data_IF_258448043016
#
_entry.id   IF_258448043016
#
_cell.length_a   1.000
_cell.length_b   1.000
_cell.length_c   1.000
_cell.angle_alpha   90.00
_cell.angle_beta   90.00
_cell.angle_gamma   90.00
#
_symmetry.space_group_name_H-M   'P 1'
#
loop_
_entity.id
_entity.type
_entity.pdbx_description
1 polymer ?
#
# COMPACT_ATOMS: atom_id res chain seq x y z
N UNK A 1 25.50 -76.59 -2.51
CA UNK A 1 24.02 -75.80 -2.37
C UNK A 1 24.67 -74.88 -1.13
N UNK A 2 25.10 -73.56 -1.80
CA UNK A 2 25.14 -72.15 -1.33
C UNK A 2 24.46 -71.06 -2.30
N UNK A 3 23.24 -70.74 -1.55
CA UNK A 3 22.75 -69.77 -2.96
C UNK A 3 22.93 -68.46 -2.15
N UNK A 4 23.43 -67.36 -3.14
CA UNK A 4 23.81 -66.11 -2.72
C UNK A 4 22.75 -65.66 -3.45
N UNK A 5 22.06 -64.96 -2.63
CA UNK A 5 21.32 -63.84 -2.61
C UNK A 5 22.18 -62.18 -3.00
N UNK A 6 21.65 -62.08 -4.61
CA UNK A 6 22.17 -60.99 -4.86
C UNK A 6 21.08 -59.69 -5.06
N UNK A 7 21.27 -58.83 -3.73
CA UNK A 7 20.52 -57.75 -3.49
C UNK A 7 20.90 -56.63 -4.10
N UNK A 8 19.61 -56.49 -5.42
CA UNK A 8 19.47 -55.49 -6.33
C UNK A 8 19.37 -54.32 -5.53
N UNK A 9 20.34 -53.52 -5.19
CA UNK A 9 20.11 -52.15 -4.88
C UNK A 9 19.67 -51.04 -5.87
N UNK A 10 18.13 -51.04 -5.74
CA UNK A 10 17.71 -49.35 -6.67
C UNK A 10 18.08 -47.91 -6.39
N UNK A 11 18.93 -47.84 -6.80
CA UNK A 11 18.62 -45.65 -6.68
C UNK A 11 18.23 -45.05 -7.05
N UNK A 12 17.23 -44.54 -6.31
CA UNK A 12 16.33 -43.72 -6.04
C UNK A 12 16.92 -42.19 -6.67
N UNK A 13 16.86 -41.80 -8.04
CA UNK A 13 17.16 -40.68 -8.49
C UNK A 13 15.83 -39.57 -7.86
N UNK A 14 16.30 -39.08 -7.11
CA UNK A 14 15.95 -37.54 -6.38
C UNK A 14 15.93 -36.58 -7.56
N UNK A 15 14.56 -36.94 -8.40
CA UNK A 15 15.11 -35.64 -9.77
C UNK A 15 14.65 -34.27 -8.45
N UNK A 16 15.58 -33.55 -8.01
CA UNK A 16 15.30 -32.22 -7.17
C UNK A 16 14.74 -31.13 -8.26
N UNK A 17 13.43 -30.76 -8.38
CA UNK A 17 13.19 -29.90 -9.17
C UNK A 17 14.12 -28.43 -8.96
N UNK A 18 15.17 -27.86 -9.44
CA UNK A 18 15.73 -26.74 -10.34
C UNK A 18 14.58 -25.87 -10.19
N UNK A 19 14.00 -25.42 -9.19
CA UNK A 19 13.34 -23.95 -8.83
C UNK A 19 14.32 -23.23 -9.34
N UNK A 20 14.00 -22.35 -10.79
CA UNK A 20 14.84 -21.14 -11.50
C UNK A 20 14.90 -20.26 -10.23
N UNK A 21 15.58 -19.63 -10.32
CA UNK A 21 15.59 -18.08 -9.28
C UNK A 21 14.44 -17.20 -9.98
N UNK A 22 14.05 -17.29 -9.29
CA UNK A 22 12.20 -16.30 -8.72
C UNK A 22 12.90 -14.57 -9.83
N UNK A 23 14.11 -14.38 -9.91
CA UNK A 23 14.38 -13.11 -10.24
C UNK A 23 14.90 -13.44 -11.69
N UNK A 24 15.15 -14.53 -11.87
CA UNK A 24 15.32 -15.24 -13.73
C UNK A 24 14.35 -15.89 -14.52
N UNK A 25 13.40 -16.03 -13.47
CA UNK A 25 11.99 -16.19 -13.84
C UNK A 25 10.74 -14.92 -13.96
N UNK A 26 11.21 -14.04 -13.59
CA UNK A 26 10.76 -13.05 -13.66
C UNK A 26 11.17 -11.92 -14.96
N UNK A 27 12.71 -12.39 -14.90
CA UNK A 27 13.20 -11.30 -16.20
C UNK A 27 12.88 -11.53 -17.34
N UNK A 28 12.74 -13.51 -17.34
CA UNK A 28 12.73 -14.12 -18.60
C UNK A 28 10.91 -14.16 -19.25
N UNK A 29 9.58 -14.13 -18.56
CA UNK A 29 8.66 -14.59 -18.41
C UNK A 29 7.84 -13.90 -18.18
N UNK A 30 7.76 -13.07 -17.27
CA UNK A 30 7.28 -11.88 -16.42
C UNK A 30 7.67 -10.29 -17.00
N UNK A 31 8.64 -9.97 -16.72
CA UNK A 31 9.48 -8.73 -17.22
C UNK A 31 8.70 -8.11 -18.50
N UNK A 32 8.84 -8.73 -19.92
CA UNK A 32 8.30 -8.62 -20.68
C UNK A 32 7.15 -8.50 -21.27
N UNK A 33 6.32 -8.58 -20.24
CA UNK A 33 4.96 -9.23 -20.43
C UNK A 33 4.56 -7.63 -19.21
N UNK A 34 5.04 -7.13 -18.12
CA UNK A 34 4.41 -5.53 -17.61
C UNK A 34 5.06 -4.60 -18.44
N UNK A 35 6.55 -4.62 -19.13
CA UNK A 35 7.01 -3.90 -20.10
C UNK A 35 5.93 -3.45 -21.10
N UNK A 36 5.14 -4.47 -21.67
CA UNK A 36 4.63 -4.13 -22.47
C UNK A 36 3.44 -3.38 -22.47
N UNK A 37 2.70 -4.14 -21.27
CA UNK A 37 0.87 -3.93 -20.92
C UNK A 37 0.81 -2.98 -20.01
N UNK A 38 1.73 -2.75 -19.41
CA UNK A 38 1.70 -2.05 -17.91
C UNK A 38 2.94 -0.51 -17.42
N UNK A 39 4.04 -0.77 -18.24
CA UNK A 39 5.02 0.18 -18.23
C UNK A 39 4.80 1.70 -18.74
N UNK A 40 3.09 1.75 -19.33
CA UNK A 40 2.61 2.96 -20.14
C UNK A 40 2.61 4.09 -18.46
N UNK A 41 2.05 3.26 -17.74
CA UNK A 41 1.52 3.75 -16.65
C UNK A 41 1.98 3.51 -15.17
N UNK A 42 2.86 2.29 -14.65
CA UNK A 42 3.53 1.88 -13.75
C UNK A 42 4.54 1.41 -14.11
N UNK A 43 5.44 2.17 -15.01
CA UNK A 43 7.10 2.30 -15.15
C UNK A 43 8.01 2.82 -13.92
N UNK A 44 8.77 2.93 -14.40
CA UNK A 44 10.21 3.72 -13.57
C UNK A 44 10.23 4.86 -14.05
N UNK A 45 9.50 5.58 -14.89
CA UNK A 45 9.27 6.82 -15.11
C UNK A 45 8.32 7.99 -15.13
N UNK A 46 6.51 6.79 -14.73
CA UNK A 46 5.65 7.30 -14.66
C UNK A 46 4.92 5.80 -13.69
N UNK A 47 5.15 6.69 -12.45
CA UNK A 47 4.38 5.32 -11.63
C UNK A 47 3.24 5.60 -11.08
N UNK A 48 1.81 5.36 -11.53
CA UNK A 48 0.63 5.69 -10.90
C UNK A 48 0.39 5.38 -9.58
N UNK A 49 -0.27 5.82 -8.46
CA UNK A 49 -0.55 5.40 -7.43
C UNK A 49 0.83 4.91 -6.52
N UNK A 50 2.29 5.59 -7.17
CA UNK A 50 3.18 4.90 -6.73
C UNK A 50 3.65 3.93 -7.06
N UNK A 51 2.99 2.87 -7.76
CA UNK A 51 3.44 1.65 -8.38
C UNK A 51 4.14 1.69 -9.52
N UNK A 52 5.33 0.91 -9.44
CA UNK A 52 6.48 0.73 -10.60
C UNK A 52 6.44 -0.83 -10.62
N UNK A 53 6.16 -1.38 -11.83
CA UNK A 53 6.05 -2.67 -12.22
C UNK A 53 7.54 -3.30 -13.15
N UNK A 54 8.15 -2.59 -12.96
CA UNK A 54 9.78 -2.83 -14.08
C UNK A 54 10.54 -2.83 -13.78
N UNK A 55 10.36 -3.94 -12.65
CA UNK A 55 11.43 -4.66 -11.77
C UNK A 55 10.94 -5.73 -10.48
N UNK A 56 11.49 -6.29 -10.83
CA UNK A 56 11.21 -7.32 -9.52
C UNK A 56 11.06 -6.92 -7.88
N UNK A 57 12.13 -6.09 -7.71
CA UNK A 57 11.87 -5.70 -6.43
C UNK A 57 10.99 -4.41 -6.42
N UNK A 58 10.79 -3.65 -7.43
CA UNK A 58 9.73 -2.46 -7.28
C UNK A 58 8.54 -2.95 -7.50
N UNK A 59 8.10 -4.15 -7.52
CA UNK A 59 6.95 -5.13 -7.67
C UNK A 59 6.43 -5.78 -6.25
N UNK A 60 7.52 -6.10 -5.44
CA UNK A 60 7.64 -6.15 -4.35
C UNK A 60 7.72 -5.21 -3.65
N UNK A 61 7.82 -4.18 -3.63
CA UNK A 61 8.21 -2.99 -3.06
C UNK A 61 6.48 -1.84 -3.00
N UNK A 62 5.72 -2.55 -3.80
CA UNK A 62 4.43 -2.50 -4.30
C UNK A 62 3.88 -0.73 -4.52
N UNK A 63 2.42 -0.13 -4.16
CA UNK A 63 2.35 0.98 -4.49
C UNK A 63 2.38 2.19 -3.55
N UNK A 64 2.51 3.00 -3.87
CA UNK A 64 2.19 4.23 -2.40
C UNK A 64 1.91 3.81 -1.00
N UNK A 65 0.94 3.18 -1.24
CA UNK A 65 -0.37 2.64 -0.44
C UNK A 65 -0.29 1.28 0.21
N UNK A 66 0.18 0.27 -0.95
CA UNK A 66 -0.11 -1.42 -0.45
C UNK A 66 0.69 -1.92 -0.94
N UNK A 67 0.91 -3.11 -0.61
CA UNK A 67 1.86 -4.16 -1.29
C UNK A 67 0.78 -4.69 -2.43
N UNK A 68 0.90 -5.01 -3.59
CA UNK A 68 0.32 -5.36 -5.08
C UNK A 68 0.25 -6.97 -5.47
N UNK A 69 1.36 -7.49 -4.10
CA UNK A 69 1.43 -9.03 -4.62
C UNK A 69 1.65 -9.82 -3.06
N UNK A 70 0.96 -11.24 -2.97
CA UNK A 70 1.23 -11.59 -2.09
C UNK A 70 2.10 -12.75 -2.08
N UNK A 71 3.37 -13.08 -1.54
CA UNK A 71 4.14 -13.93 -2.44
C UNK A 71 3.62 -15.38 -1.86
N UNK A 72 3.82 -16.38 -2.51
CA UNK A 72 3.27 -17.60 -2.45
C UNK A 72 1.65 -17.87 -2.95
N UNK A 73 1.05 -17.14 -3.20
CA UNK A 73 -0.48 -16.63 -3.37
C UNK A 73 -0.85 -15.75 -4.05
N UNK A 74 -0.72 -16.17 -5.57
CA UNK A 74 -1.39 -15.31 -6.79
C UNK A 74 -2.73 -15.35 -6.76
N UNK A 75 -3.63 -15.97 -6.00
CA UNK A 75 -4.92 -15.93 -6.15
C UNK A 75 -5.07 -14.57 -5.04
N UNK A 76 -4.69 -14.31 -4.36
CA UNK A 76 -4.84 -13.11 -3.26
C UNK A 76 -4.04 -12.03 -3.65
N UNK A 77 -3.59 -12.03 -4.78
CA UNK A 77 -2.36 -10.88 -5.17
C UNK A 77 -3.68 -9.92 -5.77
N UNK A 78 -3.34 -8.58 -5.51
CA UNK A 78 -4.01 -7.32 -6.52
C UNK A 78 -3.52 -7.33 -7.69
N UNK A 79 -2.47 -7.46 -8.00
CA UNK A 79 -2.17 -7.22 -9.39
C UNK A 79 -2.53 -8.58 -10.22
N UNK A 80 -2.87 -9.64 -9.42
CA UNK A 80 -3.19 -10.44 -10.21
C UNK A 80 -5.03 -10.49 -10.83
N UNK A 81 -5.44 -10.10 -9.30
CA UNK A 81 -7.22 -9.65 -9.35
C UNK A 81 -7.31 -8.82 -10.17
N UNK A 82 -6.47 -7.49 -10.45
CA UNK A 82 -6.79 -6.61 -11.46
C UNK A 82 -6.52 -7.10 -12.90
N UNK A 83 -6.07 -8.09 -13.56
CA UNK A 83 -6.13 -8.44 -14.86
C UNK A 83 -7.10 -9.57 -14.74
N UNK A 84 -8.14 -9.57 -14.05
CA UNK A 84 -9.46 -10.61 -14.86
C UNK A 84 -10.41 -9.66 -15.34
N UNK A 85 -11.10 -9.78 -16.65
CA UNK A 85 -11.85 -9.19 -16.85
C UNK A 85 -12.79 -8.58 -16.70
N UNK A 86 -13.52 -8.93 -15.34
CA UNK A 86 -14.67 -8.38 -14.62
C UNK A 86 -13.78 -7.91 -13.79
N UNK A 87 -12.54 -7.03 -13.17
CA UNK A 87 -11.95 -6.49 -12.57
C UNK A 87 -12.46 -5.16 -12.34
N UNK A 88 -13.07 -4.14 -11.39
CA UNK A 88 -13.20 -2.90 -11.57
C UNK A 88 -11.82 -1.84 -10.27
N UNK A 89 -11.17 -0.98 -10.47
CA UNK A 89 -10.57 -1.38 -12.00
C UNK A 89 -9.94 -2.52 -12.95
N UNK A 90 -10.56 -2.46 -13.98
CA UNK A 90 -9.37 -3.74 -14.89
C UNK A 90 -8.52 -3.28 -15.15
N UNK A 91 -6.84 -4.32 -15.45
CA UNK A 91 -5.78 -3.58 -15.56
C UNK A 91 -5.19 -4.49 -16.58
N UNK A 92 -4.31 -4.15 -17.85
CA UNK A 92 -4.17 -2.62 -18.21
C UNK A 92 -5.73 -2.40 -18.77
N UNK A 93 -6.24 -0.70 -19.01
CA UNK A 93 -7.55 -0.05 -19.27
C UNK A 93 -7.70 -0.71 -20.78
N UNK A 94 -6.72 -1.03 -21.74
CA UNK A 94 -7.02 -1.03 -23.00
C UNK A 94 -6.48 -2.23 -23.55
N UNK A 95 -7.15 -2.93 -22.55
CA UNK A 95 -7.31 -4.97 -23.70
C UNK A 95 -7.27 -5.37 -22.40
N UNK A 96 -7.09 -7.46 -22.95
CA UNK A 96 -7.38 -8.26 -21.84
C UNK A 96 -5.85 -8.41 -22.07
N UNK A 97 -5.03 -9.22 -21.68
CA UNK A 97 -3.90 -10.25 -21.37
C UNK A 97 -4.42 -11.53 -21.65
N UNK A 98 -3.59 -12.24 -22.83
CA UNK A 98 -3.85 -13.86 -23.21
C UNK A 98 -3.79 -14.68 -21.13
N UNK A 99 -4.65 -15.78 -21.64
CA UNK A 99 -4.50 -16.49 -19.90
C UNK A 99 -2.97 -16.91 -20.11
N UNK A 100 -2.54 -16.89 -21.14
CA UNK A 100 -1.19 -17.81 -20.70
C UNK A 100 0.35 -16.43 -20.07
N UNK A 101 -0.32 -15.12 -20.55
CA UNK A 101 0.10 -14.49 -19.74
C UNK A 101 -0.45 -14.17 -18.50
N UNK A 102 -1.55 -14.09 -18.06
CA UNK A 102 -1.68 -13.94 -17.04
C UNK A 102 -1.39 -14.99 -15.74
N UNK A 103 -1.22 -16.13 -16.46
CA UNK A 103 -0.79 -17.78 -15.94
C UNK A 103 0.56 -17.33 -15.42
N UNK A 104 1.43 -16.30 -15.82
CA UNK A 104 2.99 -16.54 -16.13
C UNK A 104 3.01 -15.77 -14.90
N UNK A 105 2.46 -14.51 -14.89
CA UNK A 105 2.61 -13.23 -13.80
C UNK A 105 2.40 -14.47 -12.43
N UNK A 106 0.44 -15.18 -12.71
CA UNK A 106 0.91 -15.74 -11.24
C UNK A 106 1.76 -17.17 -10.93
N UNK A 107 2.29 -17.83 -11.59
CA UNK A 107 2.87 -18.44 -11.36
C UNK A 107 3.65 -18.07 -10.71
N UNK A 108 4.94 -17.14 -11.42
CA UNK A 108 5.84 -16.37 -10.99
C UNK A 108 5.61 -15.88 -8.98
N UNK A 109 4.68 -15.20 -9.03
CA UNK A 109 4.12 -14.84 -7.49
C UNK A 109 4.11 -16.14 -6.50
N UNK A 110 3.32 -17.10 -6.89
CA UNK A 110 3.56 -18.57 -6.70
C UNK A 110 4.93 -18.88 -6.04
N UNK A 111 5.72 -19.10 -7.36
CA UNK A 111 7.26 -19.71 -6.82
C UNK A 111 7.84 -18.92 -6.22
N UNK A 112 7.70 -17.55 -5.20
CA UNK A 112 8.00 -16.93 -4.46
C UNK A 112 7.94 -17.44 -2.84
N UNK A 113 9.14 -17.44 -2.30
CA UNK A 113 8.70 -17.49 -0.99
C UNK A 113 7.71 -16.83 -0.06
N UNK A 114 7.08 -17.32 0.65
CA UNK A 114 6.12 -16.55 1.16
C UNK A 114 6.60 -15.87 2.77
N UNK A 115 7.95 -16.01 2.85
CA UNK A 115 8.50 -15.03 3.79
C UNK A 115 8.93 -13.95 3.01
N UNK A 116 9.01 -13.85 1.74
CA UNK A 116 9.65 -12.61 1.08
C UNK A 116 9.19 -11.43 1.16
N UNK A 117 9.60 -10.30 1.92
CA UNK A 117 9.75 -9.33 2.63
C UNK A 117 9.07 -8.34 0.99
N UNK A 118 7.44 -8.15 1.01
CA UNK A 118 7.07 -7.29 0.17
C UNK A 118 6.56 -5.96 1.23
N UNK A 119 6.35 -4.74 -0.19
CA UNK A 119 6.31 -3.32 0.96
C UNK A 119 4.91 -3.32 1.23
N UNK A 120 4.76 -3.01 2.71
CA UNK A 120 3.62 -2.26 3.59
C UNK A 120 3.59 -0.82 3.08
N UNK A 121 2.63 -0.39 2.94
CA UNK A 121 2.16 0.77 3.47
C UNK A 121 2.90 0.92 4.84
N UNK A 122 3.88 1.34 4.49
CA UNK A 122 4.69 1.41 6.34
C UNK A 122 3.84 2.47 6.63
N UNK A 123 2.92 1.86 7.59
CA UNK A 123 2.24 3.12 8.80
C UNK A 123 3.69 3.75 9.09
N UNK A 124 4.13 5.03 8.48
CA UNK A 124 4.97 6.00 8.94
C UNK A 124 5.28 6.23 10.57
N UNK A 125 6.23 6.35 11.22
CA UNK A 125 6.25 6.69 12.57
C UNK A 125 5.43 8.22 12.27
N UNK A 126 5.32 9.20 11.36
CA UNK A 126 4.38 10.05 11.61
C UNK A 126 2.67 9.56 11.41
N UNK A 127 2.27 8.59 10.73
CA UNK A 127 0.92 8.57 10.50
C UNK A 127 0.65 7.57 12.28
N UNK A 128 1.75 6.98 12.81
CA UNK A 128 1.59 6.23 14.23
C UNK A 128 1.19 7.47 14.88
N UNK A 129 1.65 8.75 14.50
CA UNK A 129 2.16 10.32 15.45
C UNK A 129 0.94 10.77 15.17
N UNK A 130 0.05 10.81 14.30
CA UNK A 130 -1.34 11.47 14.23
C UNK A 130 -2.06 11.71 15.08
N UNK A 131 -2.78 12.73 15.66
CA UNK A 131 -3.74 13.04 16.48
C UNK A 131 -4.88 12.50 16.37
N UNK A 132 -5.29 12.00 15.48
CA UNK A 132 -6.69 11.08 15.40
C UNK A 132 -6.42 9.66 15.86
N UNK A 133 -5.09 8.93 16.32
CA UNK A 133 -4.91 8.34 16.41
C UNK A 133 -4.14 8.24 18.12
N UNK A 134 -3.87 9.42 18.88
CA UNK A 134 -3.61 9.26 20.04
C UNK A 134 -4.59 9.29 21.01
N UNK A 135 -4.63 8.92 22.12
CA UNK A 135 -5.42 8.54 23.07
C UNK A 135 -5.79 9.95 23.28
N UNK A 136 -7.26 10.52 23.49
CA UNK A 136 -7.81 11.99 23.81
C UNK A 136 -7.23 12.64 25.39
N UNK A 137 -7.04 13.59 25.50
CA UNK A 137 -6.42 13.81 26.80
C UNK A 137 -7.19 15.05 26.56
N UNK A 138 -7.90 15.33 28.32
CA UNK A 138 -8.85 16.77 28.48
C UNK A 138 -7.68 17.80 29.24
N UNK A 139 -7.42 18.98 28.05
CA UNK A 139 -6.51 19.76 28.77
C UNK A 139 -7.39 20.83 29.30
N UNK A 140 -6.36 21.21 30.72
CA UNK A 140 -7.01 22.24 31.54
C UNK A 140 -7.09 23.74 30.95
N UNK A 141 -8.57 23.97 30.97
CA UNK A 141 -8.80 25.40 29.96
C UNK A 141 -8.15 26.21 30.98
N UNK A 142 -7.63 26.82 30.39
CA UNK A 142 -6.79 28.50 30.29
C UNK A 142 -7.46 29.53 31.24
N UNK A 143 -6.61 29.47 32.28
CA UNK A 143 -6.93 30.59 33.81
C UNK A 143 -6.86 31.71 32.77
N UNK A 144 -7.43 33.05 33.32
CA UNK A 144 -7.50 34.04 32.90
C UNK A 144 -8.76 35.42 33.53
N UNK A 145 -8.65 36.46 33.45
CA UNK A 145 -9.90 37.14 32.74
C UNK A 145 -9.62 37.87 31.41
N UNK A 146 -10.20 37.19 30.89
CA UNK A 146 -10.88 37.68 29.52
C UNK A 146 -12.00 38.43 29.28
N UNK A 147 -12.03 39.35 29.77
CA UNK A 147 -12.73 40.68 29.91
C UNK A 147 -14.65 40.32 29.77
N UNK A 148 -14.53 38.96 30.00
CA UNK A 148 -16.22 38.75 29.64
C UNK A 148 -16.16 38.13 27.96
N UNK A 149 -15.68 38.20 27.27
CA UNK A 149 -15.31 37.82 25.66
C UNK A 149 -16.08 36.23 25.64
N UNK A 150 -15.37 35.45 26.59
CA UNK A 150 -15.43 33.69 25.78
C UNK A 150 -17.28 33.06 26.59
N UNK A 151 -18.10 32.93 25.69
CA UNK A 151 -19.08 32.51 26.35
C UNK A 151 -18.97 30.75 26.37
N UNK A 152 -17.76 30.23 26.07
CA UNK A 152 -17.81 28.79 26.11
C UNK A 152 -16.17 28.31 26.83
N UNK A 153 -16.17 27.18 27.48
CA UNK A 153 -14.46 26.72 27.84
C UNK A 153 -13.86 26.65 26.64
N UNK A 154 -13.84 26.74 25.69
CA UNK A 154 -13.20 26.38 24.57
C UNK A 154 -12.44 27.88 23.50
N UNK A 155 -13.65 28.97 24.09
CA UNK A 155 -13.08 30.39 23.91
C UNK A 155 -12.05 30.92 24.82
N UNK A 156 -11.78 30.15 25.55
CA UNK A 156 -10.86 30.51 26.62
C UNK A 156 -9.63 30.10 25.86
N UNK A 157 -9.48 29.34 24.98
CA UNK A 157 -8.19 28.37 24.21
C UNK A 157 -7.68 29.59 23.21
N UNK A 158 -8.93 30.47 22.39
CA UNK A 158 -9.05 30.72 21.51
C UNK A 158 -8.09 32.54 22.11
N UNK A 159 -9.18 33.26 23.21
CA UNK A 159 -8.76 34.27 23.92
C UNK A 159 -7.08 34.17 24.32
N UNK A 160 -6.27 32.87 25.08
CA UNK A 160 -5.29 32.80 26.00
C UNK A 160 -4.08 32.53 24.07
N UNK A 161 -4.37 32.44 22.95
CA UNK A 161 -3.47 32.42 21.88
C UNK A 161 -3.82 33.66 21.15
N UNK A 162 -4.74 34.51 20.96
CA UNK A 162 -4.85 35.96 20.50
C UNK A 162 -3.86 36.44 21.50
N UNK A 163 -3.92 36.18 23.00
CA UNK A 163 -3.42 37.35 23.80
C UNK A 163 -1.71 36.88 23.52
N UNK A 164 -1.27 35.85 23.98
CA UNK A 164 0.13 34.83 22.80
C UNK A 164 0.97 35.81 22.50
N UNK A 165 -0.47 35.95 21.11
CA UNK A 165 0.28 36.50 19.55
C UNK A 165 0.26 38.46 19.61
N UNK A 166 -0.23 38.53 20.74
CA UNK A 166 -0.24 40.13 20.95
C UNK A 166 -2.07 40.89 20.12
N UNK A 167 -2.72 39.95 19.90
CA UNK A 167 -3.67 39.80 19.24
C UNK A 167 -5.10 40.64 20.41
N UNK A 168 -6.36 41.14 20.06
CA UNK A 168 -7.64 41.34 20.46
C UNK A 168 -8.22 40.58 19.67
N UNK A 169 -9.47 40.08 20.27
CA UNK A 169 -11.14 39.55 19.42
C UNK A 169 -11.41 40.62 18.76
N UNK A 170 -12.00 40.11 17.29
CA UNK A 170 -12.94 41.21 16.41
C UNK A 170 -14.39 40.96 16.99
N UNK A 171 -14.74 42.86 17.11
CA UNK A 171 -16.39 42.83 17.39
C UNK A 171 -17.04 41.86 16.90
N UNK A 172 -18.32 41.11 17.39
CA UNK A 172 -19.19 40.24 17.35
C UNK A 172 -19.89 41.08 16.01
N UNK A 173 -19.96 40.03 14.97
CA UNK A 173 -20.52 40.68 13.20
C UNK A 173 -22.10 40.45 13.80
N UNK A 174 -22.43 41.88 13.28
CA UNK A 174 -24.15 42.21 13.38
C UNK A 174 -25.15 41.26 13.06
N UNK A 175 -26.09 41.68 13.22
CA UNK A 175 -27.30 40.41 13.05
C UNK A 175 -27.25 40.25 11.59
N UNK A 176 -27.10 41.38 10.63
CA UNK A 176 -27.58 41.45 9.65
C UNK A 176 -26.37 40.84 8.81
N UNK A 177 -25.49 40.53 8.89
CA UNK A 177 -23.98 40.32 8.64
C UNK A 177 -23.66 38.47 8.91
N UNK A 178 -24.40 38.46 10.13
CA UNK A 178 -24.56 37.12 10.35
C UNK A 178 -25.54 36.27 9.93
N UNK A 179 -26.47 36.75 9.24
CA UNK A 179 -27.87 35.98 8.22
C UNK A 179 -27.36 36.06 7.04
N UNK A 180 -26.62 37.07 6.53
CA UNK A 180 -25.61 36.70 5.12
C UNK A 180 -24.41 35.65 5.52
N UNK A 181 -24.58 35.32 6.11
CA UNK A 181 -23.26 33.91 5.79
C UNK A 181 -23.95 32.76 6.51
N UNK A 182 -25.06 33.06 6.78
CA UNK A 182 -26.14 31.26 6.61
C UNK A 182 -26.65 30.71 5.69
N UNK A 183 -26.57 31.44 4.65
CA UNK A 183 -27.46 31.19 3.57
C UNK A 183 -26.53 31.42 2.26
#
# INVERSE_FOLDING_TARGET
>A
MKWIAIAIAAAALVAGSVRANADDEFARAVQPILARHCAECHGAEDAEQGLDLSTATSVLAGSATAAVIVPGNSAESLLVQSLASEADPHMPPDGQLSDDEVRAVAAWIDSLDPATPVGSAGISEADRNHWAFRPLVRPSVPDGNDEGWSNTPIDRFVWAKLKSAGLSPSEPADRAMLLRRMY
#
